data_IF_142714086825
#
_entry.id   IF_142714086825
#
_cell.length_a   1.000
_cell.length_b   1.000
_cell.length_c   1.000
_cell.angle_alpha   90.00
_cell.angle_beta   90.00
_cell.angle_gamma   90.00
#
_symmetry.space_group_name_H-M   'P 1'
#
loop_
_entity.id
_entity.type
_entity.pdbx_description
1 polymer ?
#
# COMPACT_ATOMS: atom_id res chain seq x y z
N UNK A 1 -4.71 16.90 -3.65
CA UNK A 1 -4.86 15.33 -4.31
C UNK A 1 -6.12 15.08 -4.78
N UNK A 2 -6.28 14.95 -6.06
CA UNK A 2 -7.57 14.98 -6.65
C UNK A 2 -7.89 13.33 -6.97
N UNK A 3 -9.74 12.31 -6.99
CA UNK A 3 -9.92 11.24 -6.28
C UNK A 3 -9.27 10.15 -7.86
N UNK A 4 -9.07 11.44 -9.12
CA UNK A 4 -8.55 10.29 -10.11
C UNK A 4 -7.52 9.75 -9.62
N UNK A 5 -5.68 10.51 -9.36
CA UNK A 5 -5.00 10.30 -8.92
C UNK A 5 -4.75 8.92 -7.56
N UNK A 6 -5.43 8.96 -6.59
CA UNK A 6 -5.90 8.02 -5.77
C UNK A 6 -6.79 6.83 -5.77
N UNK A 7 -7.84 6.74 -7.08
CA UNK A 7 -7.79 5.27 -8.10
C UNK A 7 -6.81 4.85 -8.76
N UNK A 8 -5.90 5.72 -9.26
CA UNK A 8 -4.76 5.49 -10.08
C UNK A 8 -3.97 4.53 -8.98
N UNK A 9 -3.36 5.13 -7.81
CA UNK A 9 -2.68 4.71 -6.95
C UNK A 9 -3.21 3.20 -6.39
N UNK A 10 -4.33 2.97 -6.48
CA UNK A 10 -5.07 1.74 -5.97
C UNK A 10 -5.09 0.92 -6.82
N UNK A 11 -5.44 1.39 -8.43
CA UNK A 11 -5.24 0.60 -9.79
C UNK A 11 -3.58 -0.11 -9.98
N UNK A 12 -2.96 0.74 -9.58
CA UNK A 12 -1.22 0.52 -9.83
C UNK A 12 -0.65 -0.10 -9.06
N UNK A 13 -1.20 -0.56 -7.74
CA UNK A 13 -0.68 -1.12 -6.56
C UNK A 13 -1.78 -2.31 -6.77
N UNK A 14 -2.42 -2.78 -7.74
CA UNK A 14 -3.44 -3.87 -7.58
C UNK A 14 -2.81 -4.66 -9.32
N UNK A 15 -2.67 -3.79 -10.18
CA UNK A 15 -1.97 -3.61 -11.82
C UNK A 15 -0.32 -4.94 -11.33
N UNK A 16 0.16 -3.96 -9.81
CA UNK A 16 1.85 -4.27 -9.29
C UNK A 16 1.54 -6.10 -9.06
N UNK A 17 0.93 -5.65 -8.16
CA UNK A 17 0.39 -7.26 -7.60
C UNK A 17 0.55 -8.00 -8.49
N UNK A 18 -0.51 -8.04 -9.69
CA UNK A 18 -1.55 -8.97 -10.26
C UNK A 18 -0.09 -9.07 -11.89
N UNK A 19 0.24 -7.96 -12.17
CA UNK A 19 1.31 -8.20 -13.38
C UNK A 19 2.70 -8.71 -13.53
N UNK A 20 3.87 -9.07 -12.12
CA UNK A 20 4.45 -9.44 -11.63
C UNK A 20 4.28 -11.05 -11.81
N UNK A 21 5.81 -11.79 -12.42
CA UNK A 21 5.63 -13.20 -13.23
C UNK A 21 6.32 -13.55 -11.37
N UNK A 22 5.93 -14.68 -10.79
CA UNK A 22 6.29 -15.00 -9.28
C UNK A 22 5.61 -15.34 -8.58
N UNK A 23 6.14 -15.90 -6.86
CA UNK A 23 5.52 -16.20 -6.01
C UNK A 23 5.01 -14.94 -5.05
N UNK A 24 3.80 -14.81 -4.62
CA UNK A 24 3.44 -13.44 -4.03
C UNK A 24 4.52 -12.91 -3.09
N UNK A 25 5.02 -13.68 -2.51
CA UNK A 25 6.42 -12.49 -1.47
C UNK A 25 7.20 -11.80 -2.49
N UNK A 26 8.05 -11.95 -3.58
CA UNK A 26 8.65 -11.71 -4.90
C UNK A 26 7.92 -10.32 -5.07
N UNK A 27 6.87 -10.61 -5.75
CA UNK A 27 6.12 -9.67 -6.23
C UNK A 27 5.79 -8.52 -5.30
N UNK A 28 5.30 -8.44 -3.91
CA UNK A 28 5.25 -7.49 -2.95
C UNK A 28 6.55 -6.79 -2.60
N UNK A 29 7.42 -7.18 -2.65
CA UNK A 29 8.38 -7.14 -2.52
C UNK A 29 9.61 -6.44 -3.05
N UNK A 30 9.21 -6.58 -4.47
CA UNK A 30 9.34 -5.58 -5.66
C UNK A 30 8.84 -4.61 -5.93
N UNK A 31 7.51 -4.72 -6.13
CA UNK A 31 6.56 -3.75 -6.36
C UNK A 31 6.31 -2.60 -5.04
N UNK A 32 6.35 -3.07 -3.51
CA UNK A 32 6.02 -2.03 -2.83
C UNK A 32 6.67 -1.25 -2.53
N UNK A 33 8.22 -2.06 -1.92
CA UNK A 33 9.51 -1.50 -1.95
C UNK A 33 10.01 0.21 -2.58
N UNK A 34 9.73 -0.04 -4.22
CA UNK A 34 9.87 1.19 -4.58
C UNK A 34 8.92 2.24 -4.87
N UNK A 35 7.40 2.09 -4.51
CA UNK A 35 6.28 2.34 -4.59
C UNK A 35 6.21 3.61 -2.51
N UNK A 36 6.17 2.29 -1.54
CA UNK A 36 5.99 3.55 -0.28
C UNK A 36 7.21 3.92 0.25
N UNK A 37 8.61 3.53 -0.32
CA UNK A 37 9.53 4.44 0.06
C UNK A 37 9.29 6.07 -0.78
N UNK A 38 8.68 5.75 -1.94
CA UNK A 38 8.67 7.11 -2.37
C UNK A 38 7.55 8.08 -2.37
N UNK A 39 6.73 7.60 -1.76
CA UNK A 39 5.25 7.95 -1.20
C UNK A 39 5.71 8.88 -0.21
N UNK A 40 5.33 10.31 -0.02
CA UNK A 40 4.98 11.25 0.98
C UNK A 40 3.76 11.43 1.61
N UNK A 41 3.98 11.04 2.52
CA UNK A 41 2.45 11.08 3.62
C UNK A 41 1.71 12.39 4.37
N UNK A 42 3.16 13.25 4.05
CA UNK A 42 2.77 14.82 4.85
C UNK A 42 1.36 15.21 4.83
N UNK A 43 0.48 14.93 4.12
CA UNK A 43 -0.82 15.35 4.05
C UNK A 43 -1.66 14.42 4.16
N UNK A 44 -1.66 13.40 4.62
CA UNK A 44 -2.56 12.68 5.32
C UNK A 44 -3.04 12.74 6.97
N UNK A 45 -4.52 12.25 7.46
CA UNK A 45 -4.79 12.16 8.69
C UNK A 45 -3.98 11.49 9.56
N UNK A 46 -3.76 12.17 11.03
CA UNK A 46 -2.41 11.37 11.65
C UNK A 46 -2.66 9.97 11.87
N UNK A 47 -3.95 9.29 12.24
CA UNK A 47 -3.90 8.19 12.04
C UNK A 47 -3.46 7.20 10.35
N UNK A 48 -4.00 7.48 9.81
CA UNK A 48 -3.89 7.12 8.48
C UNK A 48 -2.60 6.88 8.41
N UNK A 49 -1.50 8.55 8.23
CA UNK A 49 -0.09 8.25 8.15
C UNK A 49 0.11 7.53 9.54
N UNK A 50 0.44 7.03 10.34
CA UNK A 50 0.83 6.06 11.24
C UNK A 50 0.31 4.82 10.99
N UNK A 51 -0.88 4.50 10.28
CA UNK A 51 -0.72 2.71 9.95
C UNK A 51 0.11 2.96 8.27
N UNK A 52 0.03 3.67 7.59
CA UNK A 52 1.81 4.00 6.66
C UNK A 52 3.03 4.08 7.18
N UNK A 53 2.83 4.62 8.16
CA UNK A 53 4.35 4.29 8.58
C UNK A 53 4.77 2.88 9.17
N UNK A 54 3.89 2.22 9.90
CA UNK A 54 4.00 0.89 10.54
C UNK A 54 4.03 -0.37 9.24
N UNK A 55 3.08 0.17 8.01
CA UNK A 55 3.11 -0.67 6.86
C UNK A 55 4.81 -0.71 5.95
N UNK A 56 5.40 0.86 6.15
CA UNK A 56 6.45 1.03 5.75
C UNK A 56 7.66 0.10 6.49
N UNK A 57 7.63 -0.14 8.01
CA UNK A 57 8.37 -0.77 8.92
C UNK A 57 8.41 -1.91 8.38
N UNK A 58 6.89 -2.42 8.34
CA UNK A 58 7.05 -3.89 8.12
C UNK A 58 7.22 -4.56 6.69
N UNK A 59 7.37 -3.45 5.86
CA UNK A 59 7.99 -3.86 4.46
C UNK A 59 9.69 -3.56 4.50
N UNK A 60 10.19 -2.94 5.13
CA UNK A 60 11.74 -2.25 5.38
C UNK A 60 12.37 -3.91 5.97
N UNK A 61 11.72 -4.19 6.67
CA UNK A 61 11.92 -5.57 8.05
C UNK A 61 11.66 -7.05 7.31
N UNK A 62 10.90 -7.08 6.28
CA UNK A 62 10.83 -8.07 5.28
C UNK A 62 11.49 -8.67 4.68
N UNK A 63 11.53 -7.35 3.68
CA UNK A 63 12.13 -6.71 2.51
C UNK A 63 13.39 -5.89 2.78
N UNK A 64 14.12 -6.04 2.99
CA UNK A 64 15.20 -5.24 3.61
C UNK A 64 16.28 -4.32 2.34
N UNK A 65 16.36 -5.51 1.24
CA UNK A 65 16.89 -4.85 -0.22
C UNK A 65 15.49 -5.59 -1.26
N UNK A 66 15.62 -4.66 -2.12
CA UNK A 66 14.52 -5.09 -3.77
C UNK A 66 15.17 -6.44 -3.78
N UNK A 67 14.10 -7.27 -4.45
CA UNK A 67 14.21 -8.54 -4.81
C UNK A 67 14.76 -9.57 -3.70
N UNK A 68 15.17 -9.45 -2.44
CA UNK A 68 15.61 -10.01 -0.77
C UNK A 68 14.18 -10.00 -0.14
N UNK A 69 13.67 -11.56 0.19
CA UNK A 69 12.86 -11.65 1.10
C UNK A 69 13.35 -13.03 1.93
N UNK A 70 14.00 -12.23 3.02
CA UNK A 70 14.36 -13.50 4.24
C UNK A 70 13.01 -14.43 4.95
N UNK A 71 12.74 -15.34 4.42
CA UNK A 71 11.58 -16.28 5.21
C UNK A 71 10.51 -15.46 5.22
N UNK A 72 10.31 -14.85 4.19
CA UNK A 72 8.71 -13.87 4.13
C UNK A 72 7.69 -15.14 3.62
N UNK A 73 6.80 -15.75 4.28
CA UNK A 73 5.46 -16.81 4.08
C UNK A 73 4.59 -16.26 3.34
N UNK A 74 3.76 -16.89 2.24
CA UNK A 74 2.78 -16.58 1.39
C UNK A 74 1.90 -15.58 2.34
N UNK A 75 1.50 -15.82 3.98
CA UNK A 75 0.21 -15.52 4.18
C UNK A 75 1.12 -13.89 4.93
N UNK A 76 2.38 -14.25 5.47
CA UNK A 76 2.70 -12.62 5.55
C UNK A 76 2.67 -11.87 4.52
N UNK A 77 2.81 -12.01 3.25
CA UNK A 77 2.79 -11.09 2.14
C UNK A 77 1.53 -11.21 1.75
N UNK A 78 0.46 -12.01 2.09
CA UNK A 78 -0.97 -11.66 1.90
C UNK A 78 -1.35 -10.88 2.85
N UNK A 79 -1.26 -10.56 3.92
CA UNK A 79 -1.67 -9.63 5.28
C UNK A 79 -1.07 -8.70 4.55
N UNK A 80 0.29 -8.06 4.54
CA UNK A 80 0.93 -7.49 3.70
C UNK A 80 -0.08 -6.43 2.71
N UNK A 81 -0.22 -7.04 1.37
CA UNK A 81 -0.68 -6.75 0.37
C UNK A 81 -2.18 -6.31 0.90
N UNK A 82 -3.01 -6.82 1.58
CA UNK A 82 -4.62 -6.68 2.10
C UNK A 82 -4.53 -5.21 2.91
N UNK A 83 -3.36 -5.39 4.14
CA UNK A 83 -2.95 -4.12 4.85
C UNK A 83 -3.04 -2.92 3.94
N UNK A 84 -1.73 -2.98 2.78
CA UNK A 84 -1.57 -1.66 1.97
C UNK A 84 -2.62 -1.07 1.49
N UNK A 85 -3.52 -2.37 0.78
CA UNK A 85 -5.14 -1.95 -0.17
C UNK A 85 -6.11 -1.22 1.14
N UNK A 86 -6.26 -1.84 2.16
CA UNK A 86 -7.46 -1.37 2.94
C UNK A 86 -6.73 -0.06 3.69
N UNK A 87 -5.60 0.71 3.62
CA UNK A 87 -4.92 1.55 3.76
C UNK A 87 -5.39 2.86 3.13
N UNK A 88 -4.73 2.11 1.87
CA UNK A 88 -5.41 3.59 0.36
C UNK A 88 -7.15 3.30 0.53
N UNK A 89 -7.56 2.40 0.84
CA UNK A 89 -8.91 2.25 0.57
C UNK A 89 -9.61 3.71 1.93
N UNK A 90 -9.14 3.43 2.94
CA UNK A 90 -9.52 4.17 4.40
C UNK A 90 -9.70 5.87 3.89
N UNK A 91 -8.00 5.71 3.37
CA UNK A 91 -8.10 7.38 3.07
C UNK A 91 -8.25 7.79 1.83
N UNK A 92 -9.56 7.11 1.36
CA UNK A 92 -10.49 7.94 0.03
C UNK A 92 -12.11 7.60 0.27
N UNK A 93 -12.23 6.74 1.50
CA UNK A 93 -13.71 5.97 2.02
C UNK A 93 -14.36 7.51 2.60
N UNK A 94 -13.46 7.95 3.30
CA UNK A 94 -14.47 9.78 4.30
C UNK A 94 -14.21 10.76 2.78
N UNK A 95 -13.75 10.58 1.64
CA UNK A 95 -13.83 11.82 0.92
C UNK A 95 -15.14 11.74 0.36
N UNK A 96 -16.28 10.53 0.35
CA UNK A 96 -17.89 10.02 -0.38
C UNK A 96 -18.42 10.56 0.84
N UNK A 97 -17.82 10.38 2.29
CA UNK A 97 -19.14 10.66 3.15
C UNK A 97 -19.39 11.90 3.88
N UNK A 98 -18.36 12.93 3.56
CA UNK A 98 -18.51 14.55 3.41
C UNK A 98 -19.48 15.24 2.07
N UNK A 99 -19.37 14.26 0.99
CA UNK A 99 -19.45 14.92 -0.20
C UNK A 99 -20.91 14.49 -0.22
N UNK A 100 -21.73 12.91 0.82
CA UNK A 100 -22.94 12.78 0.34
C UNK A 100 -23.77 13.00 1.56
N UNK A 101 -23.26 14.22 2.36
CA UNK A 101 -24.11 14.81 3.62
C UNK A 101 -23.83 16.27 3.23
N UNK A 102 -24.28 16.48 2.27
CA UNK A 102 -23.53 18.53 1.72
C UNK A 102 -25.00 18.50 1.26
N UNK A 103 -26.23 17.95 1.07
CA UNK A 103 -27.36 18.40 0.50
C UNK A 103 -28.19 18.63 1.42
#
# INVERSE_FOLDING_TARGET
MTTERALSDVLQVIAVISAADGPLPDRIGMAYWSHLTETRFDGFPEDRKLEFERIQRDLKRLYPEPGRYEHVTYMQAFELARRIVCAYDKLHTEKNIYMASGE
#
